data_IF_814306996898
#
_entry.id   IF_814306996898
#
_cell.length_a   1.000
_cell.length_b   1.000
_cell.length_c   1.000
_cell.angle_alpha   90.00
_cell.angle_beta   90.00
_cell.angle_gamma   90.00
#
_symmetry.space_group_name_H-M   'P 1'
#
loop_
_entity.id
_entity.type
_entity.pdbx_description
1 polymer ?
#
# COMPACT_ATOMS: atom_id res chain seq x y z
N UNK A 1 -10.21 -6.07 1.23
CA UNK A 1 -9.14 -6.35 2.52
C UNK A 1 -8.60 -5.40 3.13
N UNK A 2 -8.17 -5.09 4.05
CA UNK A 2 -7.85 -4.08 5.11
C UNK A 2 -6.31 -3.76 5.16
N UNK A 3 -5.70 -2.97 5.26
CA UNK A 3 -4.08 -3.53 5.87
C UNK A 3 -3.93 -2.26 6.92
N UNK A 4 -3.33 -2.49 8.00
CA UNK A 4 -3.50 -2.05 9.34
C UNK A 4 -2.22 -1.59 9.30
N UNK A 5 -1.44 -0.56 9.51
CA UNK A 5 0.22 -0.56 9.68
C UNK A 5 0.57 0.63 10.81
N UNK A 6 1.49 1.03 11.14
CA UNK A 6 1.49 2.13 12.35
C UNK A 6 1.61 3.12 11.25
N UNK A 7 0.50 4.22 11.49
CA UNK A 7 0.34 5.25 10.88
C UNK A 7 -0.37 4.98 9.25
N UNK A 8 -0.33 3.81 9.17
CA UNK A 8 -0.93 3.73 7.88
C UNK A 8 -2.41 2.50 7.67
N UNK A 9 -3.45 2.96 7.32
CA UNK A 9 -4.49 2.46 6.74
C UNK A 9 -4.91 2.32 5.98
N UNK A 10 -5.53 1.66 4.90
CA UNK A 10 -6.05 1.05 3.61
C UNK A 10 -6.77 -0.13 3.54
N UNK A 11 -8.13 0.41 2.24
CA UNK A 11 -8.32 -0.69 1.97
C UNK A 11 -8.32 -1.35 0.49
N UNK A 12 -8.45 -2.67 0.53
CA UNK A 12 -8.18 -2.98 -0.92
C UNK A 12 -8.33 -4.00 -1.71
N UNK A 13 -9.06 -4.70 -2.66
CA UNK A 13 -9.64 -6.01 -3.52
C UNK A 13 -8.44 -6.12 -4.67
N UNK A 14 -8.59 -8.03 -4.48
CA UNK A 14 -7.62 -8.85 -5.49
C UNK A 14 -8.93 -8.49 -6.73
N UNK A 15 -8.25 -7.73 -7.96
CA UNK A 15 -8.85 -7.67 -8.98
C UNK A 15 -7.97 -9.01 -9.89
N UNK A 16 -9.07 -8.82 -11.02
CA UNK A 16 -8.57 -9.52 -12.22
C UNK A 16 -6.77 -8.81 -12.91
N UNK A 17 -5.86 -9.71 -12.43
CA UNK A 17 -4.56 -8.81 -12.70
C UNK A 17 -4.10 -7.54 -12.17
N UNK A 18 -4.31 -8.19 -10.63
CA UNK A 18 -3.85 -6.78 -9.86
C UNK A 18 -4.85 -6.75 -8.53
N UNK A 19 -3.97 -5.58 -7.74
CA UNK A 19 -4.69 -5.54 -6.23
C UNK A 19 -4.85 -3.95 -6.63
N UNK A 20 -6.54 -3.45 -6.26
CA UNK A 20 -6.97 -2.14 -6.28
C UNK A 20 -6.84 -1.50 -4.83
N UNK A 21 -6.41 -0.71 -4.51
CA UNK A 21 -6.19 0.39 -3.33
C UNK A 21 -6.99 1.35 -3.69
N UNK A 22 -7.79 1.31 -2.69
CA UNK A 22 -8.93 2.51 -2.83
C UNK A 22 -8.39 3.90 -2.35
N UNK A 23 -8.89 4.74 -2.85
CA UNK A 23 -8.88 6.37 -2.23
C UNK A 23 -8.96 6.31 -0.82
N UNK A 24 -8.60 7.02 -0.03
CA UNK A 24 -8.41 7.59 1.43
C UNK A 24 -7.55 6.36 1.55
N UNK A 25 -6.36 5.77 1.05
CA UNK A 25 -5.47 5.01 1.46
C UNK A 25 -4.37 5.58 2.05
N UNK A 26 -3.64 5.63 3.43
CA UNK A 26 -2.68 5.92 4.04
C UNK A 26 -0.92 5.86 2.99
N UNK A 27 -0.02 6.52 3.01
CA UNK A 27 0.77 6.61 2.33
C UNK A 27 2.07 6.94 3.17
N UNK A 28 2.84 5.92 4.28
CA UNK A 28 3.79 6.07 4.65
C UNK A 28 4.63 7.43 4.92
N UNK A 29 4.78 8.54 5.82
CA UNK A 29 5.68 9.73 5.73
C UNK A 29 7.01 9.22 5.67
N UNK A 30 7.40 8.28 5.97
CA UNK A 30 9.19 8.06 6.46
C UNK A 30 9.54 6.87 5.15
N UNK A 31 10.12 7.04 4.08
CA UNK A 31 10.45 5.52 3.56
C UNK A 31 11.81 5.08 3.83
N UNK A 32 11.83 3.66 4.03
CA UNK A 32 13.52 3.37 4.57
C UNK A 32 14.29 3.36 3.77
N UNK A 33 15.68 3.44 3.93
CA UNK A 33 16.74 4.11 3.03
C UNK A 33 16.72 2.67 2.48
N UNK A 34 16.39 1.23 2.79
CA UNK A 34 16.36 -0.28 2.71
C UNK A 34 15.86 -0.63 1.32
N UNK A 35 15.12 -0.16 1.36
CA UNK A 35 13.99 0.19 0.07
C UNK A 35 14.24 -0.43 -1.31
N UNK A 36 13.60 -1.34 -1.77
CA UNK A 36 14.46 -1.41 -2.97
C UNK A 36 13.85 -0.26 -4.05
N UNK A 37 15.04 0.03 -4.79
CA UNK A 37 14.77 1.41 -6.28
C UNK A 37 13.51 1.26 -6.69
N UNK A 38 12.88 -0.31 -7.52
CA UNK A 38 11.69 0.14 -8.07
C UNK A 38 10.16 0.68 -7.11
N UNK A 39 10.41 0.05 -5.41
CA UNK A 39 9.34 0.57 -5.36
C UNK A 39 9.34 2.47 -4.12
N UNK A 40 10.76 2.31 -4.58
CA UNK A 40 11.29 4.02 -4.50
C UNK A 40 10.72 4.87 -5.77
N UNK A 41 10.96 4.28 -6.93
CA UNK A 41 10.63 4.90 -7.78
C UNK A 41 9.21 5.06 -8.01
N UNK A 42 8.62 3.74 -7.86
CA UNK A 42 6.71 3.85 -7.57
C UNK A 42 6.49 4.80 -6.74
N UNK A 43 7.04 4.73 -5.54
CA UNK A 43 6.43 5.78 -4.74
C UNK A 43 6.57 7.38 -4.89
N UNK A 44 7.66 7.66 -5.79
CA UNK A 44 7.94 8.84 -6.06
C UNK A 44 7.15 9.26 -7.56
N UNK A 45 6.60 8.78 -8.30
CA UNK A 45 5.96 8.59 -9.43
C UNK A 45 4.16 8.73 -9.01
N UNK A 46 3.90 8.14 -8.16
CA UNK A 46 2.94 8.06 -7.17
C UNK A 46 2.08 9.66 -7.10
N UNK A 47 3.25 9.96 -6.15
CA UNK A 47 3.60 11.17 -5.62
C UNK A 47 2.99 12.33 -6.89
N UNK A 48 4.51 12.51 -7.75
CA UNK A 48 4.63 13.15 -9.05
C UNK A 48 3.23 13.57 -9.63
N UNK A 49 2.80 12.24 -10.15
CA UNK A 49 1.41 11.94 -11.09
C UNK A 49 0.17 12.59 -10.37
N UNK A 50 -0.11 12.70 -8.96
CA UNK A 50 -1.37 13.54 -8.02
C UNK A 50 -2.14 11.98 -7.88
N UNK A 51 -1.54 11.07 -7.56
CA UNK A 51 -2.09 10.23 -6.61
C UNK A 51 -2.15 9.99 -5.45
N UNK A 52 -1.45 10.30 -4.82
CA UNK A 52 -1.18 10.73 -3.55
C UNK A 52 -0.29 12.12 -3.28
N UNK A 53 -1.66 12.46 -2.12
CA UNK A 53 -1.45 13.70 -1.87
C UNK A 53 -1.64 13.90 -0.17
N UNK A 54 -0.82 14.52 0.65
CA UNK A 54 -0.95 14.98 2.19
C UNK A 54 -0.63 13.61 2.56
N UNK A 55 -0.18 12.72 2.15
CA UNK A 55 0.65 11.18 2.37
C UNK A 55 -1.10 10.58 2.61
N UNK A 56 -1.53 10.61 1.41
CA UNK A 56 -3.28 10.00 0.96
C UNK A 56 -3.16 9.65 0.03
N UNK A 57 -3.55 8.85 -0.54
CA UNK A 57 -4.02 8.31 -2.18
C UNK A 57 -5.69 9.26 -2.07
N UNK A 58 -4.94 9.77 -3.15
CA UNK A 58 -6.36 10.70 -3.52
C UNK A 58 -7.02 9.97 -4.82
N UNK A 59 -6.92 8.80 -5.19
CA UNK A 59 -7.40 8.63 -6.15
C UNK A 59 -7.40 6.88 -5.83
N UNK A 60 -8.20 6.49 -6.75
CA UNK A 60 -7.47 4.56 -6.21
C UNK A 60 -6.79 4.20 -7.57
N UNK A 61 -5.97 3.46 -7.30
CA UNK A 61 -4.67 2.67 -8.09
C UNK A 61 -4.71 1.45 -7.65
N UNK A 62 -4.30 0.84 -9.18
CA UNK A 62 -3.99 -0.80 -9.16
C UNK A 62 -2.61 -1.29 -9.20
N UNK A 63 -2.00 -2.25 -8.18
CA UNK A 63 -1.06 -2.28 -8.27
C UNK A 63 -0.69 -4.04 -8.43
N UNK A 64 0.17 -4.33 -8.72
CA UNK A 64 0.40 -5.56 -9.68
C UNK A 64 -0.21 -6.98 -8.26
N UNK A 65 0.09 -6.35 -7.34
CA UNK A 65 -0.04 -7.60 -6.34
C UNK A 65 -0.30 -6.61 -5.22
N UNK A 66 -0.53 -8.07 -4.03
CA UNK A 66 -1.03 -7.12 -2.48
C UNK A 66 0.63 -6.98 -1.85
N UNK A 67 1.32 -7.77 -2.09
CA UNK A 67 2.48 -7.39 -1.92
C UNK A 67 3.66 -6.29 -1.94
N UNK A 68 3.43 -5.95 -3.47
CA UNK A 68 3.39 -4.70 -3.70
C UNK A 68 3.05 -3.04 -3.14
N UNK A 69 1.57 -3.60 -3.35
CA UNK A 69 1.17 -2.28 -2.31
C UNK A 69 1.35 -2.03 -1.03
N UNK A 70 1.53 -3.40 -0.61
CA UNK A 70 2.11 -3.14 1.26
C UNK A 70 3.20 -2.21 1.16
N UNK A 71 3.89 -2.71 0.22
CA UNK A 71 5.58 -2.49 0.33
C UNK A 71 5.33 -0.68 -0.04
N UNK A 72 4.55 -0.42 -0.96
CA UNK A 72 4.74 1.11 -1.02
C UNK A 72 3.71 2.06 -0.05
N UNK A 73 3.17 1.46 0.41
CA UNK A 73 1.88 1.92 1.18
C UNK A 73 3.01 2.67 2.30
N UNK A 74 3.41 1.25 2.63
CA UNK A 74 4.34 1.25 4.13
C UNK A 74 5.43 1.88 4.15
N UNK A 75 6.09 1.98 2.93
CA UNK A 75 7.80 2.50 2.77
C UNK A 75 8.77 1.42 2.59
N UNK A 76 8.62 0.33 3.16
CA UNK A 76 9.59 -0.84 3.14
C UNK A 76 9.60 -2.01 2.60
N UNK A 77 10.56 -2.66 2.85
CA UNK A 77 10.52 -3.90 2.21
C UNK A 77 9.69 -5.13 3.56
N UNK A 78 9.25 -5.64 2.54
CA UNK A 78 8.18 -7.09 3.66
C UNK A 78 8.46 -8.14 2.69
N UNK A 79 8.72 -8.96 3.67
CA UNK A 79 9.02 -10.44 3.23
C UNK A 79 7.47 -11.26 2.55
N UNK A 80 8.01 -11.70 1.63
CA UNK A 80 6.95 -12.52 0.89
C UNK A 80 6.09 -12.83 2.18
N UNK A 81 6.36 -13.80 3.39
CA UNK A 81 5.96 -14.32 4.21
C UNK A 81 4.60 -13.60 5.57
N UNK A 82 5.27 -12.66 5.50
CA UNK A 82 4.72 -11.50 5.89
C UNK A 82 3.34 -10.83 6.05
N UNK A 83 3.36 -11.31 4.18
CA UNK A 83 1.72 -10.38 3.66
C UNK A 83 0.56 -11.02 3.71
N UNK A 84 0.62 -12.75 4.24
CA UNK A 84 -0.68 -12.83 4.94
C UNK A 84 -1.56 -12.10 6.30
N UNK A 85 0.24 -11.71 6.73
CA UNK A 85 -0.98 -11.22 8.42
C UNK A 85 -1.04 -9.00 7.89
N UNK A 86 -0.45 -8.90 6.74
CA UNK A 86 -0.72 -7.57 6.88
C UNK A 86 -1.82 -6.88 5.94
N UNK A 87 -2.62 -7.80 4.77
CA UNK A 87 -3.60 -7.46 4.49
C UNK A 87 -4.54 -8.41 5.55
N UNK A 88 -5.75 -8.33 5.71
CA UNK A 88 -6.96 -8.95 6.47
C UNK A 88 -8.47 -8.88 5.63
N UNK A 89 -8.92 -9.84 5.16
CA UNK A 89 -9.96 -10.03 5.43
C UNK A 89 -11.26 -8.74 5.51
N UNK A 90 -12.03 -8.36 5.21
CA UNK A 90 -13.14 -6.94 5.16
C UNK A 90 -13.80 -7.84 6.15
N UNK A 91 -13.41 -7.12 7.56
CA UNK A 91 -14.76 -7.68 9.05
C UNK A 91 -13.85 -8.34 9.34
N UNK A 92 -12.62 -8.53 9.22
CA UNK A 92 -11.87 -9.31 10.64
C UNK A 92 -11.57 -8.57 11.71
N UNK A 93 -11.15 -7.37 11.17
CA UNK A 93 -10.41 -7.01 12.55
C UNK A 93 -11.65 -6.47 13.42
N UNK A 94 -12.90 -6.39 13.05
CA UNK A 94 -14.26 -6.17 13.51
C UNK A 94 -14.18 -6.49 14.99
N UNK A 95 -13.80 -8.12 15.31
CA UNK A 95 -13.64 -8.79 16.34
C UNK A 95 -13.18 -7.96 17.63
#
# INVERSE_FOLDING_TARGET
MYLKGSWVHATGSNIYRGFLVHKGAGFARIESILIENRYHSLRKKLIDKGYVKNNVFVKDYVFNDKREAAIVLLGRNIPEEAERVLWFATGSYKV
#
